data_IF_811153847778
#
_entry.id   IF_811153847778
#
_cell.length_a   1.000
_cell.length_b   1.000
_cell.length_c   1.000
_cell.angle_alpha   90.00
_cell.angle_beta   90.00
_cell.angle_gamma   90.00
#
_symmetry.space_group_name_H-M   'P 1'
#
loop_
_entity.id
_entity.type
_entity.pdbx_description
1 polymer ?
#
# COMPACT_ATOMS: atom_id res chain seq x y z
N UNK A 1 -12.01 32.03 -28.21
CA UNK A 1 -11.68 30.50 -28.01
C UNK A 1 -10.56 29.87 -28.40
N UNK A 2 -9.89 30.02 -27.41
CA UNK A 2 -7.80 29.60 -27.58
C UNK A 2 -7.64 29.68 -26.26
N UNK A 3 -8.03 28.80 -25.20
CA UNK A 3 -7.64 28.72 -23.88
C UNK A 3 -7.28 27.36 -23.04
N UNK A 4 -7.94 26.40 -24.24
CA UNK A 4 -8.04 24.75 -23.17
C UNK A 4 -6.69 23.87 -24.17
N UNK A 5 -5.83 24.41 -25.03
CA UNK A 5 -4.85 23.74 -25.77
C UNK A 5 -4.02 23.75 -24.83
N UNK A 6 -3.65 25.03 -24.30
CA UNK A 6 -2.60 24.89 -23.62
C UNK A 6 -2.08 23.95 -22.54
N UNK A 7 -3.10 23.74 -21.48
CA UNK A 7 -2.75 22.84 -20.30
C UNK A 7 -2.80 21.88 -19.93
N UNK A 8 -2.87 21.29 -21.25
CA UNK A 8 -2.98 19.58 -21.64
C UNK A 8 -1.63 19.36 -22.41
N UNK A 9 -1.15 20.12 -22.58
CA UNK A 9 0.78 20.00 -23.16
C UNK A 9 1.48 20.13 -21.86
N UNK A 10 1.55 21.04 -20.53
CA UNK A 10 1.82 21.37 -19.69
C UNK A 10 1.98 19.73 -18.56
N UNK A 11 0.65 19.31 -18.73
CA UNK A 11 0.54 17.86 -17.96
C UNK A 11 1.52 16.95 -18.80
N UNK A 12 1.41 16.58 -19.88
CA UNK A 12 2.50 15.60 -20.48
C UNK A 12 3.73 16.05 -20.54
N UNK A 13 4.03 16.73 -20.62
CA UNK A 13 5.65 17.37 -19.86
C UNK A 13 6.16 17.41 -18.55
N UNK A 14 5.40 17.32 -18.13
CA UNK A 14 5.95 16.75 -16.59
C UNK A 14 6.06 15.77 -16.47
N UNK A 15 5.11 14.87 -16.79
CA UNK A 15 5.25 13.54 -16.68
C UNK A 15 6.50 12.79 -17.05
N UNK A 16 6.51 13.27 -18.79
CA UNK A 16 8.02 12.45 -19.07
C UNK A 16 8.70 13.30 -18.36
N UNK A 17 9.43 14.20 -18.29
CA UNK A 17 10.34 14.67 -17.24
C UNK A 17 10.31 14.05 -15.96
N UNK A 18 9.30 13.65 -15.42
CA UNK A 18 9.62 12.39 -13.89
C UNK A 18 10.44 11.61 -14.19
N UNK A 19 9.75 10.50 -15.31
CA UNK A 19 10.52 9.20 -15.46
C UNK A 19 11.84 9.49 -16.33
N UNK A 20 12.12 10.79 -16.54
CA UNK A 20 13.89 10.41 -16.99
C UNK A 20 14.71 10.85 -15.81
N UNK A 21 14.13 11.65 -15.18
CA UNK A 21 14.65 11.81 -13.96
C UNK A 21 14.99 10.72 -13.07
N UNK A 22 13.74 10.25 -12.56
CA UNK A 22 14.27 8.47 -12.14
C UNK A 22 15.00 7.61 -13.00
N UNK A 23 14.76 7.41 -14.39
CA UNK A 23 16.01 6.81 -15.46
C UNK A 23 16.90 7.37 -14.53
N UNK A 24 18.13 8.67 -14.67
CA UNK A 24 19.16 9.19 -15.05
C UNK A 24 19.51 8.35 -13.40
N UNK A 25 18.63 8.50 -12.41
CA UNK A 25 19.59 7.81 -11.29
C UNK A 25 19.73 6.59 -11.11
N UNK A 26 19.74 5.54 -11.98
CA UNK A 26 19.61 4.02 -11.95
C UNK A 26 20.84 3.58 -12.48
N UNK A 27 21.97 4.55 -13.06
CA UNK A 27 22.69 4.34 -14.22
C UNK A 27 24.45 4.50 -13.45
N UNK A 28 24.34 4.24 -12.22
CA UNK A 28 25.76 4.63 -11.39
C UNK A 28 25.71 3.74 -10.10
N UNK A 29 25.83 2.48 -10.05
CA UNK A 29 26.11 1.63 -9.18
C UNK A 29 26.73 0.16 -10.03
N UNK A 30 27.81 -0.63 -9.75
CA UNK A 30 27.69 -2.06 -10.94
C UNK A 30 27.75 -2.50 -9.26
N UNK A 31 27.24 -2.60 -8.42
CA UNK A 31 26.88 -3.08 -7.40
C UNK A 31 25.45 -4.61 -7.47
N UNK A 32 25.82 -5.91 -7.55
CA UNK A 32 24.82 -6.76 -7.99
C UNK A 32 23.83 -6.43 -8.09
N UNK A 33 23.35 -7.11 -9.34
CA UNK A 33 21.61 -6.85 -10.04
C UNK A 33 20.69 -6.73 -8.45
N UNK A 34 20.66 -5.81 -8.34
CA UNK A 34 19.24 -5.75 -7.12
C UNK A 34 18.14 -5.88 -8.26
N UNK A 35 17.71 -7.06 -7.67
CA UNK A 35 15.96 -7.13 -8.46
C UNK A 35 15.17 -5.98 -7.63
N UNK A 36 15.16 -5.03 -9.46
CA UNK A 36 14.51 -3.72 -8.64
C UNK A 36 13.07 -4.26 -7.77
N UNK A 37 11.77 -3.75 -7.32
CA UNK A 37 10.71 -3.89 -7.61
C UNK A 37 10.33 -3.81 -8.60
N UNK A 38 9.09 -4.26 -9.11
CA UNK A 38 8.26 -3.53 -10.79
C UNK A 38 6.77 -3.53 -10.02
N UNK A 39 5.99 -3.30 -10.94
CA UNK A 39 4.78 -2.89 -10.61
C UNK A 39 4.09 -4.55 -10.78
N UNK A 40 3.27 -4.61 -9.38
CA UNK A 40 2.28 -6.00 -9.16
C UNK A 40 0.98 -5.78 -10.02
N UNK A 41 0.68 -6.79 -10.90
CA UNK A 41 -0.68 -7.16 -11.96
C UNK A 41 -2.03 -7.38 -9.91
N UNK A 42 -3.30 -6.74 -10.60
CA UNK A 42 -4.15 -7.19 -9.98
C UNK A 42 -4.00 -8.41 -9.61
N UNK A 43 -4.01 -9.36 -10.50
CA UNK A 43 -4.08 -10.77 -10.10
C UNK A 43 -2.94 -11.24 -8.50
N UNK A 44 -2.20 -10.85 -8.70
CA UNK A 44 -1.41 -10.88 -7.16
C UNK A 44 -2.39 -10.68 -6.28
N UNK A 45 -3.11 -10.02 -5.65
CA UNK A 45 -4.41 -9.64 -4.67
C UNK A 45 -5.30 -10.37 -4.56
N UNK A 46 -5.57 -10.35 -3.63
CA UNK A 46 -7.01 -11.56 -3.15
C UNK A 46 -8.16 -10.66 -2.66
N UNK A 47 -8.31 -9.38 -2.28
CA UNK A 47 -9.34 -8.49 -1.95
C UNK A 47 -8.28 -7.42 -2.18
N UNK A 48 -9.56 -6.48 -2.29
CA UNK A 48 -9.93 -5.28 -2.77
C UNK A 48 -10.16 -4.08 -2.01
N UNK A 49 -9.95 -3.05 -1.69
CA UNK A 49 -10.32 -2.22 -0.38
C UNK A 49 -10.64 -0.40 -1.20
N UNK A 50 -11.54 0.36 -1.11
CA UNK A 50 -11.61 1.20 -2.23
C UNK A 50 -11.16 2.02 -0.95
N UNK A 51 -10.46 2.79 -1.49
CA UNK A 51 -9.60 4.48 -0.47
C UNK A 51 -9.97 5.93 -1.56
N UNK A 52 -10.06 6.53 -0.18
CA UNK A 52 -10.52 7.70 -0.74
C UNK A 52 -9.12 8.48 -0.40
N UNK A 53 -8.99 9.12 -0.91
CA UNK A 53 -7.93 10.47 -0.89
C UNK A 53 -8.75 11.90 -0.87
N UNK A 54 -7.63 12.81 -0.06
CA UNK A 54 -8.06 13.65 0.83
C UNK A 54 -6.97 15.11 0.12
N UNK A 55 -7.79 16.43 0.22
CA UNK A 55 -7.21 17.32 -0.44
C UNK A 55 -5.60 17.56 0.48
N UNK A 56 -5.52 17.37 1.61
CA UNK A 56 -4.21 17.14 2.07
C UNK A 56 -3.14 16.26 1.82
N UNK A 57 -3.74 15.26 1.08
CA UNK A 57 -2.62 14.13 1.14
C UNK A 57 -1.69 14.53 -0.09
N UNK A 58 -1.99 15.57 -0.96
CA UNK A 58 -1.45 15.82 -1.98
C UNK A 58 0.23 16.75 -1.05
N UNK A 59 1.29 16.61 -1.83
CA UNK A 59 2.69 17.70 -1.52
C UNK A 59 2.80 18.82 -2.22
N UNK A 60 3.22 19.40 -1.84
CA UNK A 60 3.73 20.51 -2.64
C UNK A 60 4.05 20.35 -4.27
N UNK A 61 4.09 19.33 -4.64
CA UNK A 61 4.23 18.93 -6.53
C UNK A 61 3.37 17.86 -6.76
N UNK A 62 2.19 18.65 -6.24
CA UNK A 62 0.53 18.08 -6.59
C UNK A 62 0.99 16.09 -6.37
N UNK A 63 1.06 15.66 -6.27
CA UNK A 63 1.22 14.16 -5.60
C UNK A 63 1.11 14.01 -4.32
N UNK A 64 0.45 12.72 -4.32
CA UNK A 64 0.43 12.29 -3.44
C UNK A 64 1.48 11.90 -1.99
N UNK A 65 1.78 12.48 -0.97
CA UNK A 65 2.97 12.57 -0.14
C UNK A 65 3.01 11.03 0.24
N UNK A 66 4.46 10.85 -0.15
CA UNK A 66 5.12 9.45 0.32
C UNK A 66 4.26 8.62 1.82
N UNK A 67 4.26 9.70 2.64
CA UNK A 67 3.58 9.18 4.19
C UNK A 67 2.52 8.62 4.41
N UNK A 68 1.94 9.53 3.30
CA UNK A 68 0.17 8.86 2.91
C UNK A 68 0.07 7.68 2.94
N UNK A 69 0.85 7.03 1.85
CA UNK A 69 0.80 5.84 1.72
C UNK A 69 0.88 4.24 2.45
N UNK A 70 1.51 4.62 3.65
CA UNK A 70 1.97 4.24 5.21
C UNK A 70 0.18 4.14 5.78
N UNK A 71 -0.49 5.42 5.85
CA UNK A 71 -1.55 4.92 6.26
C UNK A 71 -2.35 4.80 5.55
N UNK A 72 -2.31 4.85 4.20
CA UNK A 72 -3.01 3.78 3.62
C UNK A 72 -3.34 2.15 3.90
N UNK A 73 -2.03 2.01 3.75
CA UNK A 73 -2.08 0.51 3.93
C UNK A 73 -2.34 -0.05 5.45
N UNK A 74 -1.94 0.69 6.15
CA UNK A 74 -2.70 0.67 7.80
C UNK A 74 -4.17 0.83 7.75
N UNK A 75 -4.88 1.75 7.06
CA UNK A 75 -6.09 1.75 6.80
C UNK A 75 -6.81 0.56 6.16
N UNK A 76 -6.59 0.00 5.04
CA UNK A 76 -6.55 -0.70 4.37
C UNK A 76 -6.87 -2.42 4.97
N UNK A 77 -5.79 -2.44 5.62
CA UNK A 77 -5.83 -3.63 6.37
C UNK A 77 -6.92 -3.79 7.74
N UNK A 78 -6.75 -2.92 8.61
CA UNK A 78 -7.60 -2.96 9.59
C UNK A 78 -9.25 -2.62 9.20
N UNK A 79 -9.31 -2.20 8.14
CA UNK A 79 -10.44 -1.92 7.80
C UNK A 79 -11.10 -3.18 7.14
N UNK A 80 -10.28 -4.32 6.73
CA UNK A 80 -10.33 -5.60 6.34
C UNK A 80 -10.71 -6.41 7.40
N UNK A 81 -9.83 -6.29 7.94
CA UNK A 81 -9.57 -7.18 9.92
C UNK A 81 -11.43 -6.87 10.49
N UNK A 82 -11.57 -5.64 10.98
CA UNK A 82 -12.63 -4.95 11.00
C UNK A 82 -13.49 -6.02 10.31
N UNK A 83 -14.19 -5.97 8.59
CA UNK A 83 -15.00 -6.33 8.50
C UNK A 83 -15.42 -7.86 8.65
N UNK A 84 -14.33 -8.34 7.99
CA UNK A 84 -13.86 -9.55 8.78
C UNK A 84 -14.27 -10.24 10.15
N UNK A 85 -14.76 -9.20 11.12
CA UNK A 85 -14.79 -9.90 12.41
C UNK A 85 -14.21 -10.36 12.84
N UNK A 86 -12.63 -10.43 12.46
CA UNK A 86 -11.53 -10.67 13.05
C UNK A 86 -10.83 -9.82 14.10
N UNK A 87 -10.71 -8.48 14.09
CA UNK A 87 -10.40 -7.46 15.02
C UNK A 87 -11.35 -7.17 15.35
N UNK A 88 -11.35 -7.00 16.71
CA UNK A 88 -12.50 -5.96 17.81
C UNK A 88 -11.42 -5.20 18.38
N UNK A 89 -11.47 -3.82 17.73
CA UNK A 89 -11.01 -2.77 18.19
C UNK A 89 -11.42 -2.22 19.95
N UNK A 90 -11.99 -2.25 20.43
CA UNK A 90 -12.46 -1.49 21.50
C UNK A 90 -12.05 -2.99 22.71
N UNK A 91 -12.62 -3.97 22.25
CA UNK A 91 -12.53 -5.19 23.18
C UNK A 91 -11.90 -6.53 22.95
N UNK A 92 -10.88 -6.32 22.20
CA UNK A 92 -10.27 -7.82 21.74
C UNK A 92 -9.49 -7.82 22.48
N UNK A 93 -9.08 -9.38 22.80
CA UNK A 93 -7.81 -9.52 23.56
C UNK A 93 -6.74 -9.84 22.94
N UNK A 94 -6.55 -9.81 21.63
CA UNK A 94 -5.45 -9.98 20.84
C UNK A 94 -5.49 -9.10 19.82
N UNK A 95 -4.42 -7.65 20.07
CA UNK A 95 -4.27 -6.56 18.89
C UNK A 95 -3.13 -7.16 17.60
N UNK A 96 -2.85 -6.54 16.73
CA UNK A 96 -2.09 -6.55 15.58
C UNK A 96 -1.04 -4.63 16.04
N UNK A 97 0.32 -5.12 16.30
CA UNK A 97 1.18 -3.72 16.30
C UNK A 97 2.33 -4.09 15.01
N UNK A 98 2.23 -3.14 14.33
CA UNK A 98 3.04 -2.87 12.67
C UNK A 98 4.40 -3.03 13.97
N UNK A 99 5.31 -3.61 13.00
CA UNK A 99 6.90 -3.85 13.48
C UNK A 99 7.88 -3.74 12.36
N UNK A 100 7.05 -3.65 11.08
CA UNK A 100 8.09 -3.36 9.86
C UNK A 100 6.99 -3.00 8.69
N UNK A 101 7.00 -1.46 8.22
CA UNK A 101 6.43 -1.37 7.24
C UNK A 101 7.57 -0.89 5.80
N UNK A 102 7.17 -1.27 4.82
CA UNK A 102 8.47 -0.39 3.52
C UNK A 102 7.05 0.15 2.23
N UNK A 103 7.46 0.63 1.47
CA UNK A 103 6.71 1.11 0.42
C UNK A 103 7.81 1.29 -0.98
N UNK A 104 7.59 0.70 -2.07
CA UNK A 104 8.45 0.49 -3.43
C UNK A 104 7.37 1.75 -4.21
N UNK A 105 7.65 2.90 -5.00
CA UNK A 105 7.00 3.75 -5.74
C UNK A 105 7.17 3.24 -7.06
N UNK A 106 6.03 3.64 -8.26
CA UNK A 106 6.07 3.00 -9.42
C UNK A 106 5.38 4.69 -10.74
N UNK A 107 4.19 4.66 -9.96
CA UNK A 107 3.76 6.15 -10.55
C UNK A 107 3.26 6.95 -9.73
N UNK A 108 2.82 8.29 -10.05
CA UNK A 108 2.30 8.77 -9.16
C UNK A 108 0.78 8.73 -9.29
N UNK A 109 0.21 8.92 -8.17
CA UNK A 109 -0.94 9.39 -7.07
C UNK A 109 -1.52 10.73 -6.90
N UNK A 110 -2.74 11.35 -7.09
CA UNK A 110 -2.99 12.21 -6.77
C UNK A 110 -4.35 12.69 -6.26
N UNK A 111 -5.03 13.52 -5.19
CA UNK A 111 -6.52 13.90 -5.01
C UNK A 111 -6.81 14.52 -5.95
N UNK A 112 -7.64 14.36 -6.90
CA UNK A 112 -9.00 13.61 -6.27
C UNK A 112 -9.52 12.22 -7.19
N UNK A 113 -8.73 11.53 -7.49
CA UNK A 113 -8.59 10.58 -7.74
C UNK A 113 -8.55 9.15 -6.78
N UNK A 114 -9.84 8.28 -7.44
CA UNK A 114 -10.29 7.50 -6.31
C UNK A 114 -9.15 6.21 -6.57
N UNK A 115 -9.06 6.14 -5.45
CA UNK A 115 -7.68 4.58 -5.00
C UNK A 115 -8.35 3.31 -4.99
N UNK A 116 -7.71 2.20 -4.86
CA UNK A 116 -8.07 1.10 -4.61
C UNK A 116 -6.44 0.70 -4.02
N UNK A 117 -6.56 -0.33 -2.55
CA UNK A 117 -5.40 -1.14 -2.12
C UNK A 117 -5.86 -2.83 -2.46
N UNK A 118 -5.19 -3.55 -3.48
CA UNK A 118 -5.30 -4.43 -3.23
C UNK A 118 -4.31 -5.41 -2.07
N UNK A 119 -4.78 -6.34 -1.65
CA UNK A 119 -4.36 -7.35 0.18
C UNK A 119 -4.12 -8.53 -0.53
N UNK A 120 -2.79 -8.94 0.33
CA UNK A 120 -2.44 -10.45 -0.17
C UNK A 120 -1.73 -10.65 1.20
N UNK A 121 -0.93 -11.70 1.35
CA UNK A 121 -0.36 -12.19 2.75
C UNK A 121 0.77 -12.96 1.47
N UNK A 122 2.04 -12.34 2.09
CA UNK A 122 2.69 -13.23 2.02
C UNK A 122 3.68 -14.43 2.95
N UNK A 123 3.39 -14.12 3.67
CA UNK A 123 4.01 -15.00 4.99
C UNK A 123 2.96 -15.24 6.86
N UNK A 124 2.36 -16.31 7.17
CA UNK A 124 2.32 -16.43 8.31
C UNK A 124 2.94 -17.26 8.93
N UNK A 125 3.20 -16.37 10.10
CA UNK A 125 4.10 -16.71 11.22
C UNK A 125 3.12 -17.48 12.80
N UNK A 126 3.41 -18.04 13.65
CA UNK A 126 3.06 -18.00 14.43
C UNK A 126 2.10 -17.42 15.30
N UNK A 127 3.15 -16.09 15.46
CA UNK A 127 2.20 -14.62 16.06
C UNK A 127 2.49 -13.36 15.30
N UNK A 128 2.59 -13.96 13.68
CA UNK A 128 2.78 -12.64 13.07
C UNK A 128 2.67 -12.70 11.56
N UNK A 129 2.17 -11.64 10.64
CA UNK A 129 1.72 -12.20 9.63
C UNK A 129 2.12 -10.56 9.12
N UNK A 130 2.94 -11.38 7.34
CA UNK A 130 3.25 -10.37 6.99
C UNK A 130 2.14 -9.77 5.21
N UNK A 131 1.75 -9.21 5.38
CA UNK A 131 0.92 -8.59 3.95
C UNK A 131 1.28 -8.07 3.22
N UNK A 132 1.09 -8.03 2.12
CA UNK A 132 1.55 -7.39 1.01
C UNK A 132 0.30 -6.26 0.29
N UNK A 133 0.49 -4.97 -0.06
CA UNK A 133 -0.51 -3.95 -0.34
C UNK A 133 -0.09 -3.11 -1.65
N UNK A 134 -0.92 -3.65 -2.09
CA UNK A 134 -0.79 -2.73 -3.87
C UNK A 134 -1.58 -1.76 -3.61
N UNK A 135 -1.34 -0.37 -3.51
CA UNK A 135 -1.90 0.81 -4.45
C UNK A 135 -2.03 0.88 -5.59
N UNK A 136 -3.52 1.33 -6.06
CA UNK A 136 -4.13 1.66 -7.45
C UNK A 136 -4.45 2.90 -7.90
N UNK A 137 -4.52 3.13 -9.23
CA UNK A 137 -5.62 4.20 -9.46
C UNK A 137 -6.66 3.11 -9.55
N UNK A 138 -8.41 3.72 -9.47
CA UNK A 138 -8.88 2.88 -9.10
C UNK A 138 -9.10 2.41 -10.79
N UNK A 139 -9.44 0.98 -11.36
CA UNK A 139 -9.29 0.17 -12.12
C UNK A 139 -8.32 0.52 -12.79
N UNK A 140 -7.03 0.35 -12.30
CA UNK A 140 -5.66 0.01 -13.17
C UNK A 140 -5.22 -0.88 -13.20
N UNK A 141 -4.58 -1.84 -14.26
CA UNK A 141 -3.49 -3.18 -14.28
C UNK A 141 -2.88 -3.43 -13.29
N UNK A 142 -2.26 -2.94 -13.16
CA UNK A 142 -0.70 -2.59 -12.00
C UNK A 142 -0.65 -1.90 -11.31
N UNK A 143 -0.09 -2.22 -10.15
CA UNK A 143 0.23 -0.85 -8.54
C UNK A 143 0.85 0.19 -9.20
N UNK A 144 0.53 1.19 -8.29
CA UNK A 144 1.36 2.61 -8.45
C UNK A 144 2.08 2.69 -7.45
N UNK A 145 2.00 2.17 -6.99
CA UNK A 145 2.76 1.43 -5.31
C UNK A 145 2.80 -0.08 -4.77
N UNK A 146 3.37 -0.66 -3.63
CA UNK A 146 3.77 -1.52 -3.72
C UNK A 146 4.29 -2.31 -1.97
N UNK A 147 3.54 -2.27 -1.28
CA UNK A 147 4.07 -2.48 0.35
C UNK A 147 3.80 -3.28 1.06
N UNK A 148 4.85 -3.61 1.98
CA UNK A 148 4.96 -4.44 3.15
C UNK A 148 4.82 -3.91 4.06
N UNK A 149 3.80 -4.81 4.88
CA UNK A 149 2.90 -4.94 6.31
C UNK A 149 3.13 -5.63 7.08
N UNK A 150 4.08 -5.38 8.44
CA UNK A 150 4.20 -6.80 9.24
C UNK A 150 3.54 -6.52 10.12
N UNK A 151 2.56 -7.04 11.20
CA UNK A 151 1.95 -7.46 12.32
C UNK A 151 2.56 -8.60 12.87
N UNK A 152 2.50 -8.16 14.30
CA UNK A 152 2.82 -9.29 15.31
C UNK A 152 1.66 -8.84 16.35
N UNK A 153 1.08 -10.44 16.22
CA UNK A 153 -0.05 -10.46 17.48
C UNK A 153 0.31 -10.41 18.96
N UNK A 154 -0.06 -9.66 19.72
CA UNK A 154 0.13 -9.59 21.07
C UNK A 154 -1.33 -9.31 21.82
N UNK A 155 -1.00 -10.09 23.07
CA UNK A 155 -2.05 -10.14 24.12
C UNK A 155 -2.56 -8.23 24.43
N UNK A 156 -3.59 -8.12 24.35
CA UNK A 156 -4.06 -6.68 24.55
C UNK A 156 -2.85 -5.46 25.95
N UNK A 157 -2.95 -6.54 27.08
CA UNK A 157 -2.93 -5.88 28.43
C UNK A 157 -1.04 -6.43 28.60
N UNK A 158 -0.49 -7.51 28.47
CA UNK A 158 0.56 -7.57 28.58
C UNK A 158 1.35 -7.07 27.66
N UNK A 159 0.75 -7.08 26.42
CA UNK A 159 2.23 -6.82 25.23
C UNK A 159 3.10 -7.93 24.49
N UNK A 160 2.59 -8.92 24.91
CA UNK A 160 3.65 -10.17 24.72
C UNK A 160 3.00 -10.64 23.79
N UNK A 161 4.10 -10.99 22.55
CA UNK A 161 3.47 -12.01 21.50
C UNK A 161 2.45 -13.11 21.99
N UNK A 162 1.39 -13.65 21.53
CA UNK A 162 0.57 -14.56 21.34
C UNK A 162 0.66 -15.64 20.06
N UNK A 163 0.28 -16.44 19.94
CA UNK A 163 -0.28 -17.52 18.25
C UNK A 163 -1.59 -16.31 18.00
N UNK A 164 -1.77 -16.92 16.80
CA UNK A 164 -3.12 -16.25 15.89
C UNK A 164 -3.97 -16.81 16.66
N UNK A 165 -5.03 -16.03 16.71
CA UNK A 165 -6.57 -16.97 17.06
C UNK A 165 -6.82 -17.13 15.98
N UNK A 166 -7.63 -18.58 15.80
CA UNK A 166 -7.89 -19.26 15.19
C UNK A 166 -9.09 -18.64 13.53
N UNK A 167 -9.89 -17.81 14.45
CA UNK A 167 -10.50 -16.90 13.26
C UNK A 167 -9.60 -15.72 12.34
N UNK A 168 -8.49 -15.64 12.67
CA UNK A 168 -7.57 -14.85 12.25
C UNK A 168 -6.95 -15.55 11.41
N UNK A 169 -6.15 -15.97 11.76
CA UNK A 169 -5.28 -17.68 10.85
C UNK A 169 -6.20 -17.77 9.63
N UNK A 170 -7.56 -18.30 9.74
CA UNK A 170 -8.28 -18.75 8.73
C UNK A 170 -8.70 -17.50 7.63
N UNK A 171 -8.98 -16.10 7.94
CA UNK A 171 -9.01 -15.30 7.31
C UNK A 171 -7.34 -14.93 6.66
N UNK A 172 -6.23 -14.91 7.48
CA UNK A 172 -5.12 -14.62 6.54
C UNK A 172 -5.18 -15.89 5.58
N UNK A 173 -4.97 -17.00 5.71
CA UNK A 173 -4.88 -17.70 4.99
C UNK A 173 -5.53 -17.89 3.56
N UNK A 174 -6.86 -17.50 3.56
CA UNK A 174 -7.83 -16.76 2.41
C UNK A 174 -6.95 -15.98 1.26
N UNK A 175 -6.15 -15.12 2.18
CA UNK A 175 -5.25 -13.76 1.71
C UNK A 175 -3.85 -13.95 0.64
N UNK A 176 -3.51 -15.72 1.12
CA UNK A 176 -2.58 -16.09 0.41
C UNK A 176 -2.58 -16.44 -0.95
#
# INVERSE_FOLDING_TARGET
MTAAADSDHAARGAADGDRQALAGIADRDDRAKIDRPSPAPRSRYRRFVPLATRWTDNDAYGHLNNVVYLSLFDSAVNAELVAAGVLDIEHGEVIGLVVETGCHFFSSLAFPQPLEAGLAVARIGRTSVSYEIGIFAAGAAETAAHGRFVHVYVDRKTRRPVPLPDRLLAFVKALQ
#
